data_IF_615677882453
#
_entry.id   IF_615677882453
#
_cell.length_a   1.000
_cell.length_b   1.000
_cell.length_c   1.000
_cell.angle_alpha   90.00
_cell.angle_beta   90.00
_cell.angle_gamma   90.00
#
_symmetry.space_group_name_H-M   'P 1'
#
loop_
_entity.id
_entity.type
_entity.pdbx_description
1 polymer ?
#
# COMPACT_ATOMS: atom_id res chain seq x y z
N UNK A 1 -6.36 3.50 24.24
CA UNK A 1 -5.88 4.88 24.24
C UNK A 1 -6.30 5.58 25.29
N UNK A 2 -6.11 6.44 26.36
CA UNK A 2 -6.61 7.10 27.87
C UNK A 2 -7.86 7.95 27.28
N UNK A 3 -8.85 7.65 27.80
CA UNK A 3 -10.08 8.71 27.87
C UNK A 3 -9.66 9.65 28.45
N UNK A 4 -9.83 10.50 27.36
CA UNK A 4 -9.89 12.42 27.33
C UNK A 4 -11.00 12.31 28.47
N UNK A 5 -11.41 13.21 29.44
CA UNK A 5 -12.52 13.25 29.98
C UNK A 5 -13.43 14.18 29.26
N UNK A 6 -13.56 14.14 27.85
CA UNK A 6 -14.34 14.83 26.87
C UNK A 6 -15.18 14.29 26.69
N UNK A 7 -16.39 15.02 26.95
CA UNK A 7 -17.57 14.13 26.33
C UNK A 7 -18.00 14.63 24.82
N UNK A 8 -17.63 13.71 23.83
CA UNK A 8 -17.09 13.85 22.47
C UNK A 8 -18.81 13.97 21.90
N UNK A 9 -19.70 13.30 22.54
CA UNK A 9 -21.06 13.52 22.19
C UNK A 9 -22.00 15.19 22.44
N UNK A 10 -21.65 15.47 23.40
CA UNK A 10 -21.80 16.61 23.58
C UNK A 10 -21.17 17.86 22.60
N UNK A 11 -19.95 17.52 22.24
CA UNK A 11 -19.28 18.24 21.01
C UNK A 11 -19.84 18.19 19.76
N UNK A 12 -19.72 16.85 19.56
CA UNK A 12 -20.37 16.94 18.44
C UNK A 12 -22.15 17.98 18.29
N UNK A 13 -23.07 17.27 19.08
CA UNK A 13 -24.03 18.43 19.23
C UNK A 13 -23.72 19.43 18.74
N UNK A 14 -22.54 20.16 19.89
CA UNK A 14 -22.23 21.63 19.95
C UNK A 14 -22.02 22.40 18.75
N UNK A 15 -21.55 21.50 17.92
CA UNK A 15 -20.69 22.01 16.45
C UNK A 15 -21.64 22.52 15.49
N UNK A 16 -21.28 23.98 15.10
CA UNK A 16 -21.97 25.00 14.10
C UNK A 16 -21.92 24.45 12.89
N UNK A 17 -21.43 23.44 12.23
CA UNK A 17 -21.67 23.07 11.05
C UNK A 17 -22.59 21.85 11.18
N UNK A 18 -23.24 21.81 9.84
CA UNK A 18 -24.09 20.65 9.73
C UNK A 18 -23.54 19.30 9.41
N UNK A 19 -23.54 18.44 10.58
CA UNK A 19 -22.84 16.83 10.17
C UNK A 19 -23.49 15.83 10.69
N UNK A 20 -23.49 14.70 9.65
CA UNK A 20 -24.29 13.76 10.21
C UNK A 20 -23.03 12.31 9.78
N UNK A 21 -22.95 11.17 10.95
CA UNK A 21 -22.49 10.33 11.36
C UNK A 21 -23.23 9.31 10.34
N UNK A 22 -22.53 8.53 9.47
CA UNK A 22 -23.24 7.48 8.06
C UNK A 22 -22.52 6.34 8.75
N UNK A 23 -22.93 4.69 8.38
CA UNK A 23 -22.35 3.82 8.65
C UNK A 23 -21.59 3.42 7.22
N UNK A 24 -20.75 2.38 7.05
CA UNK A 24 -20.48 2.15 5.29
C UNK A 24 -21.73 1.74 4.43
N UNK A 25 -22.24 1.24 4.87
CA UNK A 25 -24.27 1.40 4.58
C UNK A 25 -24.83 2.08 4.22
N UNK A 26 -24.08 3.48 4.39
CA UNK A 26 -24.59 4.63 4.25
C UNK A 26 -26.05 4.78 5.11
N UNK A 27 -26.60 4.53 6.35
CA UNK A 27 -27.79 4.29 7.03
C UNK A 27 -27.07 5.35 8.07
N UNK A 28 -27.50 6.78 8.38
CA UNK A 28 -27.40 7.43 9.23
C UNK A 28 -27.22 6.64 10.47
N UNK A 29 -26.35 6.72 11.38
CA UNK A 29 -25.41 6.43 12.54
C UNK A 29 -26.22 7.25 13.65
N UNK A 30 -26.25 8.39 13.27
CA UNK A 30 -26.21 10.20 14.16
C UNK A 30 -26.35 11.01 13.27
N UNK A 31 -26.80 12.41 13.80
CA UNK A 31 -26.47 13.54 13.42
C UNK A 31 -26.66 14.63 14.02
N UNK A 32 -25.95 15.94 14.20
CA UNK A 32 -25.95 16.86 14.96
C UNK A 32 -27.32 17.99 14.88
N UNK A 33 -27.58 18.71 16.10
CA UNK A 33 -28.45 20.02 15.89
C UNK A 33 -28.49 20.63 14.68
N UNK A 34 -27.55 21.21 14.24
CA UNK A 34 -27.28 21.79 13.07
C UNK A 34 -27.71 21.23 11.84
N UNK A 35 -27.56 19.85 11.55
CA UNK A 35 -28.24 18.94 10.64
C UNK A 35 -29.64 19.02 10.71
N UNK A 36 -29.67 18.76 12.15
CA UNK A 36 -31.62 18.56 12.30
C UNK A 36 -32.42 20.25 11.81
N UNK A 37 -31.66 20.95 12.21
CA UNK A 37 -32.20 22.49 11.50
C UNK A 37 -32.25 22.82 10.46
N UNK A 38 -30.98 22.21 9.59
CA UNK A 38 -30.88 22.69 8.21
C UNK A 38 -31.27 21.51 7.19
N UNK A 39 -31.96 20.48 7.71
CA UNK A 39 -32.83 19.73 6.69
C UNK A 39 -34.01 19.85 7.06
N UNK A 40 -34.55 20.30 8.76
CA UNK A 40 -35.79 20.56 8.97
C UNK A 40 -36.78 19.54 9.18
N UNK A 41 -35.56 18.04 9.36
CA UNK A 41 -36.15 16.87 9.79
C UNK A 41 -36.10 16.63 11.26
N UNK A 42 -36.84 15.73 11.67
CA UNK A 42 -36.36 15.57 13.21
C UNK A 42 -35.39 13.91 13.41
N UNK A 43 -34.97 13.86 14.26
CA UNK A 43 -33.67 12.75 14.75
C UNK A 43 -34.86 11.25 14.15
N UNK A 44 -35.71 11.18 15.07
CA UNK A 44 -36.04 10.27 14.42
C UNK A 44 -36.78 9.80 12.75
N UNK A 45 -36.81 10.65 12.48
CA UNK A 45 -37.09 10.30 11.03
C UNK A 45 -35.72 10.28 10.31
N UNK A 46 -34.69 10.34 10.75
CA UNK A 46 -33.16 10.58 9.98
C UNK A 46 -32.56 8.98 10.56
N UNK A 47 -31.92 8.96 11.97
CA UNK A 47 -31.42 8.15 12.18
C UNK A 47 -31.85 6.35 12.12
N UNK A 48 -31.17 5.52 11.74
CA UNK A 48 -31.73 4.27 11.29
C UNK A 48 -31.99 3.97 9.79
N UNK A 49 -32.26 5.26 9.20
CA UNK A 49 -32.71 5.08 7.98
C UNK A 49 -31.40 5.59 7.04
N UNK A 50 -31.49 4.52 5.56
CA UNK A 50 -30.64 4.93 4.35
C UNK A 50 -30.81 6.33 3.71
N UNK A 51 -29.63 6.78 3.97
CA UNK A 51 -29.36 8.32 3.60
C UNK A 51 -30.25 8.87 2.14
N UNK A 52 -30.36 8.01 1.24
CA UNK A 52 -31.33 8.28 0.10
C UNK A 52 -32.24 8.75 -0.23
N UNK A 53 -32.63 7.63 1.18
CA UNK A 53 -34.54 7.33 0.75
C UNK A 53 -34.99 8.80 1.57
N UNK A 54 -33.86 8.74 2.79
CA UNK A 54 -34.53 10.44 3.67
C UNK A 54 -34.44 11.95 3.10
N UNK A 55 -33.70 11.73 1.47
CA UNK A 55 -33.20 12.71 1.20
C UNK A 55 -32.67 12.32 -0.36
N UNK A 56 -34.00 12.28 -0.76
CA UNK A 56 -33.89 11.65 -2.72
C UNK A 56 -33.36 13.08 -3.62
N UNK A 57 -33.18 12.88 -4.84
CA UNK A 57 -32.94 13.41 -5.53
C UNK A 57 -34.53 14.44 -5.81
N UNK A 58 -34.30 15.29 -6.94
CA UNK A 58 -35.30 16.24 -6.94
C UNK A 58 -36.72 15.25 -8.17
N UNK A 59 -37.52 14.59 -7.99
CA UNK A 59 -38.30 13.97 -8.67
C UNK A 59 -38.53 14.94 -10.64
N UNK A 60 -38.56 16.33 -10.13
CA UNK A 60 -39.41 17.38 -11.07
C UNK A 60 -38.04 17.64 -11.87
N UNK A 61 -36.78 17.01 -11.77
CA UNK A 61 -35.32 17.61 -12.27
C UNK A 61 -34.40 15.81 -13.13
N UNK A 62 -34.60 15.58 -14.11
CA UNK A 62 -34.47 14.49 -14.81
C UNK A 62 -32.87 14.58 -15.16
N UNK A 63 -32.39 16.07 -14.76
CA UNK A 63 -30.75 16.14 -14.58
C UNK A 63 -30.31 16.46 -13.26
N UNK A 64 -31.00 15.88 -12.25
CA UNK A 64 -30.51 15.84 -10.94
C UNK A 64 -29.15 14.74 -10.68
N UNK A 65 -28.19 15.32 -10.32
CA UNK A 65 -27.12 14.26 -10.39
C UNK A 65 -26.20 14.05 -8.87
N UNK A 66 -27.10 14.85 -7.89
CA UNK A 66 -26.62 15.17 -6.03
C UNK A 66 -26.41 13.66 -5.67
N UNK A 67 -27.58 12.75 -5.54
CA UNK A 67 -27.14 11.65 -5.19
C UNK A 67 -26.11 11.00 -5.40
N UNK A 68 -26.29 10.35 -7.02
CA UNK A 68 -24.93 10.09 -7.86
C UNK A 68 -23.94 10.39 -6.97
N UNK A 69 -23.42 11.48 -7.38
CA UNK A 69 -22.34 11.95 -6.88
C UNK A 69 -22.17 12.26 -5.63
N UNK A 70 -22.67 12.46 -4.58
CA UNK A 70 -22.59 12.03 -3.26
C UNK A 70 -22.57 10.54 -2.75
N UNK A 71 -23.56 9.67 -3.45
CA UNK A 71 -23.38 8.44 -2.90
C UNK A 71 -21.49 7.89 -3.37
N UNK A 72 -21.61 8.29 -4.52
CA UNK A 72 -19.74 7.96 -5.01
C UNK A 72 -18.87 8.60 -4.05
N UNK A 73 -18.67 9.79 -3.76
CA UNK A 73 -17.93 10.21 -2.96
C UNK A 73 -17.93 9.26 -1.32
N UNK A 74 -19.36 8.96 -0.82
CA UNK A 74 -19.32 8.63 0.36
C UNK A 74 -19.09 7.23 0.50
N UNK A 75 -19.32 6.52 -0.70
CA UNK A 75 -18.74 4.72 -0.80
C UNK A 75 -17.47 4.88 -1.00
N UNK A 76 -16.72 6.02 -1.88
CA UNK A 76 -15.40 5.67 -1.60
C UNK A 76 -14.67 6.14 -0.46
N UNK A 77 -14.82 7.10 0.44
CA UNK A 77 -14.40 7.24 1.35
C UNK A 77 -14.69 6.33 2.86
N UNK A 78 -15.49 5.47 2.65
CA UNK A 78 -15.59 3.89 2.96
C UNK A 78 -14.92 3.06 2.97
N UNK A 79 -14.95 2.93 1.39
CA UNK A 79 -13.74 2.08 0.89
C UNK A 79 -12.30 2.46 0.72
N UNK A 80 -11.51 3.82 0.62
CA UNK A 80 -10.46 4.02 0.70
C UNK A 80 -9.86 4.57 2.18
N UNK A 81 -10.47 5.34 3.17
CA UNK A 81 -10.01 5.71 4.09
C UNK A 81 -9.63 7.23 3.98
N UNK A 82 -9.57 7.46 2.76
CA UNK A 82 -9.47 8.91 2.37
C UNK A 82 -10.29 9.93 2.15
N UNK A 83 -10.47 11.22 3.25
CA UNK A 83 -10.85 12.23 2.76
C UNK A 83 -11.85 12.60 1.01
N UNK A 84 -12.93 12.94 0.84
CA UNK A 84 -13.29 13.56 -0.50
C UNK A 84 -13.86 14.44 0.01
N UNK A 85 -13.52 16.10 -0.63
CA UNK A 85 -14.34 17.09 -0.51
C UNK A 85 -15.28 17.78 -1.76
N UNK A 86 -15.77 17.79 -1.83
CA UNK A 86 -17.39 17.42 -3.10
C UNK A 86 -17.26 19.37 -3.57
N UNK A 87 -17.40 19.62 -4.94
CA UNK A 87 -17.24 20.31 -5.31
C UNK A 87 -18.93 21.07 -5.43
N UNK A 88 -19.10 22.18 -5.04
CA UNK A 88 -20.81 22.89 -4.73
C UNK A 88 -21.97 21.85 -5.87
N UNK A 89 -22.82 21.23 -4.95
CA UNK A 89 -24.26 20.75 -5.38
C UNK A 89 -25.13 21.44 -5.15
N UNK A 90 -25.91 21.84 -6.52
CA UNK A 90 -27.17 21.66 -6.46
C UNK A 90 -27.88 20.35 -5.80
N UNK A 91 -28.82 20.52 -4.54
CA UNK A 91 -29.50 19.75 -3.90
C UNK A 91 -30.34 20.10 -3.62
N UNK A 92 -31.69 19.55 -4.12
CA UNK A 92 -32.70 20.83 -3.75
C UNK A 92 -33.48 20.01 -2.65
N UNK A 93 -33.84 20.87 -1.95
CA UNK A 93 -34.82 20.45 -0.84
C UNK A 93 -36.13 19.97 -0.77
N UNK A 94 -37.06 18.87 0.09
CA UNK A 94 -38.75 19.47 -0.22
C UNK A 94 -39.30 20.32 1.23
N UNK A 95 -39.97 21.21 1.37
CA UNK A 95 -40.44 22.08 1.95
C UNK A 95 -40.85 20.95 3.03
N UNK A 96 -40.64 21.35 4.10
CA UNK A 96 -41.04 20.24 5.07
C UNK A 96 -42.70 20.49 5.49
N UNK A 97 -42.99 21.62 5.41
CA UNK A 97 -44.63 22.13 5.60
C UNK A 97 -45.44 21.97 3.93
N UNK A 98 -44.83 21.53 3.12
CA UNK A 98 -45.17 21.82 1.98
C UNK A 98 -45.01 20.24 0.84
N UNK A 99 -45.06 19.89 1.35
CA UNK A 99 -45.04 18.32 0.57
C UNK A 99 -45.31 18.59 -1.06
N UNK A 100 -44.56 18.53 -2.19
CA UNK A 100 -44.48 18.97 -3.71
C UNK A 100 -43.63 19.94 -3.74
N UNK A 101 -43.32 20.72 -2.84
CA UNK A 101 -42.54 21.78 -3.16
C UNK A 101 -41.02 22.11 -2.92
N UNK A 102 -40.53 22.36 -3.97
CA UNK A 102 -38.55 21.97 -4.29
C UNK A 102 -38.16 22.96 -4.10
N UNK A 103 -37.42 23.24 -2.93
CA UNK A 103 -36.51 24.53 -2.93
C UNK A 103 -34.62 24.34 -3.55
N UNK A 104 -34.70 25.29 -4.26
CA UNK A 104 -32.92 25.34 -4.77
C UNK A 104 -32.12 25.82 -3.80
N UNK A 105 -31.01 24.59 -3.46
CA UNK A 105 -30.10 24.88 -2.29
C UNK A 105 -28.64 24.17 -2.98
N UNK A 106 -27.71 24.94 -2.48
CA UNK A 106 -26.30 24.86 -2.81
C UNK A 106 -25.44 24.18 -1.47
N UNK A 107 -25.23 23.24 -1.94
CA UNK A 107 -24.25 22.57 -0.50
C UNK A 107 -22.89 22.22 -0.94
N UNK A 108 -22.05 22.69 0.05
CA UNK A 108 -20.43 22.07 -0.11
C UNK A 108 -20.35 20.76 1.01
N UNK A 109 -20.32 19.93 0.36
CA UNK A 109 -20.31 18.54 1.15
C UNK A 109 -18.59 18.18 1.38
N UNK A 110 -18.52 18.00 2.47
CA UNK A 110 -17.10 16.76 2.77
C UNK A 110 -17.34 16.32 3.67
N UNK A 111 -16.40 14.82 3.11
CA UNK A 111 -16.74 13.11 3.55
C UNK A 111 -15.42 12.97 4.36
N UNK A 112 -15.61 12.51 5.78
CA UNK A 112 -14.22 12.13 6.26
C UNK A 112 -14.28 10.67 6.50
N UNK A 113 -13.68 9.48 7.24
CA UNK A 113 -13.72 8.59 7.53
C UNK A 113 -13.60 8.65 9.00
N UNK A 114 -14.24 8.32 9.65
CA UNK A 114 -13.85 7.84 11.31
C UNK A 114 -13.40 6.35 11.29
N UNK A 115 -12.45 6.14 11.32
CA UNK A 115 -11.60 5.03 12.02
C UNK A 115 -11.63 3.97 13.28
N UNK A 116 -11.93 2.95 13.36
CA UNK A 116 -11.31 2.43 14.87
C UNK A 116 -10.21 2.47 15.25
N UNK A 117 -9.78 0.81 16.52
CA UNK A 117 -8.81 1.44 16.87
C UNK A 117 -8.27 0.22 15.95
N UNK A 118 -8.40 -0.45 15.04
CA UNK A 118 -7.65 -1.23 13.92
C UNK A 118 -7.71 -0.75 13.27
N UNK A 119 -7.92 0.52 12.58
CA UNK A 119 -7.66 1.52 11.42
C UNK A 119 -8.32 1.28 10.41
N UNK A 120 -9.65 0.25 10.84
CA UNK A 120 -10.78 0.35 9.80
C UNK A 120 -11.68 1.20 9.71
N UNK A 121 -12.17 1.86 8.53
CA UNK A 121 -13.83 3.11 8.68
C UNK A 121 -14.75 2.22 8.93
N UNK A 122 -15.03 2.98 10.40
CA UNK A 122 -16.18 2.47 11.03
C UNK A 122 -17.65 2.98 10.91
N UNK A 123 -17.09 4.83 10.89
CA UNK A 123 -18.41 5.63 10.36
C UNK A 123 -17.81 6.58 9.41
N UNK A 124 -19.09 6.76 8.51
CA UNK A 124 -18.23 8.31 7.74
C UNK A 124 -19.00 9.71 8.31
N UNK A 125 -18.06 10.76 8.67
CA UNK A 125 -18.49 11.93 8.76
C UNK A 125 -18.86 12.58 7.65
N UNK A 126 -20.24 12.77 7.64
CA UNK A 126 -20.72 13.61 6.42
C UNK A 126 -20.95 15.68 6.83
N UNK A 127 -20.37 16.30 6.65
CA UNK A 127 -20.12 17.42 6.95
C UNK A 127 -21.01 18.43 5.68
N UNK A 128 -21.78 19.14 6.04
CA UNK A 128 -22.51 20.17 4.91
C UNK A 128 -22.27 21.21 5.09
N UNK A 129 -22.36 22.13 4.47
CA UNK A 129 -22.32 23.50 4.57
C UNK A 129 -23.49 24.41 3.61
N UNK A 130 -24.18 24.69 3.76
CA UNK A 130 -25.44 25.42 2.66
C UNK A 130 -24.95 27.10 2.45
N UNK A 131 -24.35 27.15 1.40
CA UNK A 131 -24.00 28.39 0.75
C UNK A 131 -24.89 29.01 -0.16
N UNK A 132 -26.43 28.70 -0.14
CA UNK A 132 -27.12 29.53 -1.33
C UNK A 132 -27.43 30.91 -0.74
N UNK A 133 -27.58 31.45 0.85
CA UNK A 133 -27.31 32.57 0.79
C UNK A 133 -26.09 33.47 0.63
N UNK A 134 -25.03 32.75 0.47
CA UNK A 134 -23.63 33.57 0.08
C UNK A 134 -23.51 33.84 -1.50
N UNK A 135 -23.83 32.74 -2.43
CA UNK A 135 -24.26 33.06 -4.01
C UNK A 135 -24.77 33.88 -3.86
N UNK A 136 -26.21 33.90 -3.35
CA UNK A 136 -27.25 35.18 -3.88
C UNK A 136 -26.47 36.76 -2.78
N UNK A 137 -26.26 37.17 -1.85
CA UNK A 137 -25.17 38.31 -1.58
C UNK A 137 -24.26 38.29 -2.66
N UNK A 138 -23.53 37.36 -2.65
CA UNK A 138 -22.30 37.93 -4.26
C UNK A 138 -22.55 38.21 -5.44
N UNK A 139 -23.92 38.13 -5.48
CA UNK A 139 -24.71 38.55 -6.58
C UNK A 139 -25.59 39.85 -6.82
N UNK A 140 -25.24 41.04 -6.00
CA UNK A 140 -25.25 42.28 -5.58
C UNK A 140 -27.38 42.45 -5.60
N UNK A 141 -27.54 43.64 -5.07
CA UNK A 141 -28.75 43.96 -5.43
C UNK A 141 -29.26 44.55 -6.54
N UNK A 142 -28.83 43.98 -7.21
CA UNK A 142 -29.13 44.63 -8.90
C UNK A 142 -29.08 43.35 -9.75
N UNK A 143 -30.57 43.08 -9.95
CA UNK A 143 -31.19 42.09 -10.71
C UNK A 143 -30.57 40.26 -10.79
N UNK A 144 -31.63 39.79 -10.54
CA UNK A 144 -31.64 38.29 -10.57
C UNK A 144 -31.16 37.87 -11.61
N UNK A 145 -30.61 38.28 -12.89
CA UNK A 145 -29.59 38.25 -14.01
C UNK A 145 -28.43 37.98 -13.50
N UNK A 146 -27.31 38.70 -12.69
CA UNK A 146 -26.13 39.27 -12.43
C UNK A 146 -25.89 38.01 -11.21
N UNK A 147 -26.74 37.65 -9.90
CA UNK A 147 -27.21 36.35 -9.24
C UNK A 147 -26.92 35.23 -10.08
N UNK A 148 -27.65 34.85 -11.37
CA UNK A 148 -27.82 33.64 -12.15
C UNK A 148 -26.57 33.43 -12.47
N UNK A 149 -26.12 34.72 -13.44
CA UNK A 149 -25.14 34.44 -14.14
C UNK A 149 -23.20 33.91 -13.18
N UNK A 150 -23.28 34.73 -12.30
CA UNK A 150 -22.08 33.98 -11.09
C UNK A 150 -22.92 33.06 -10.44
N UNK A 151 -24.09 32.03 -10.13
CA UNK A 151 -23.88 31.11 -10.00
C UNK A 151 -23.72 29.96 -10.83
N UNK A 152 -24.34 30.31 -12.15
CA UNK A 152 -23.94 29.55 -13.34
C UNK A 152 -22.14 29.50 -13.39
N UNK A 153 -21.09 30.48 -13.50
CA UNK A 153 -20.08 30.32 -13.43
C UNK A 153 -19.66 29.27 -12.27
N UNK A 154 -19.70 29.62 -11.05
CA UNK A 154 -19.21 29.27 -9.56
C UNK A 154 -19.49 27.11 -9.79
N UNK A 155 -20.88 27.05 -10.40
CA UNK A 155 -21.32 26.03 -10.96
C UNK A 155 -19.97 25.09 -11.89
N UNK A 156 -19.87 25.93 -13.11
CA UNK A 156 -19.23 25.70 -13.89
C UNK A 156 -17.69 25.25 -13.34
N UNK A 157 -17.17 26.12 -12.80
CA UNK A 157 -16.01 26.02 -12.22
C UNK A 157 -15.62 24.64 -11.46
N UNK A 158 -16.61 24.80 -10.55
CA UNK A 158 -17.07 23.60 -8.95
C UNK A 158 -16.69 22.02 -10.32
N UNK A 159 -17.49 22.27 -11.05
CA UNK A 159 -17.83 20.88 -12.11
C UNK A 159 -16.54 20.44 -13.28
N UNK A 160 -15.86 22.01 -13.65
CA UNK A 160 -14.60 21.38 -13.96
C UNK A 160 -13.37 21.15 -13.50
N UNK A 161 -13.41 21.35 -11.84
CA UNK A 161 -12.55 21.06 -10.95
C UNK A 161 -12.42 19.96 -10.54
N UNK A 162 -13.98 19.21 -10.45
CA UNK A 162 -14.19 18.11 -10.33
C UNK A 162 -14.10 16.70 -11.38
N UNK A 163 -14.55 17.17 -12.50
CA UNK A 163 -14.20 16.60 -13.88
C UNK A 163 -12.48 16.54 -13.80
N UNK A 164 -11.40 17.39 -13.75
CA UNK A 164 -10.39 17.73 -13.43
C UNK A 164 -9.28 16.50 -12.60
N UNK A 165 -10.13 16.82 -11.38
CA UNK A 165 -9.94 15.37 -9.85
C UNK A 165 -10.32 14.06 -10.33
N UNK A 166 -11.37 13.96 -10.67
CA UNK A 166 -11.78 12.71 -11.38
C UNK A 166 -10.19 12.25 -12.85
N UNK A 167 -10.37 12.89 -13.20
CA UNK A 167 -9.53 12.45 -14.50
C UNK A 167 -7.89 12.34 -14.00
N UNK A 168 -7.84 13.15 -13.06
CA UNK A 168 -6.25 12.68 -12.23
C UNK A 168 -6.21 11.55 -11.67
N UNK A 169 -7.54 11.34 -10.65
CA UNK A 169 -7.72 10.00 -9.77
C UNK A 169 -7.58 9.15 -10.65
N UNK A 170 -8.14 9.14 -11.92
CA UNK A 170 -8.35 7.43 -13.07
C UNK A 170 -6.73 7.57 -13.39
N UNK A 171 -6.16 8.81 -13.96
CA UNK A 171 -4.73 8.42 -14.32
C UNK A 171 -3.78 8.00 -13.34
N UNK A 172 -3.46 8.34 -12.13
CA UNK A 172 -2.76 7.28 -11.01
C UNK A 172 -3.21 6.35 -11.22
N UNK A 173 -4.35 5.88 -10.94
CA UNK A 173 -4.52 4.28 -10.60
C UNK A 173 -4.47 3.59 -11.81
N UNK A 174 -4.72 4.36 -12.90
CA UNK A 174 -4.14 3.41 -14.03
C UNK A 174 -2.63 3.44 -14.22
N UNK A 175 -1.95 4.43 -13.70
CA UNK A 175 -0.22 4.49 -13.98
C UNK A 175 0.11 3.04 -12.64
N UNK A 176 -0.75 3.27 -11.33
CA UNK A 176 -0.37 2.38 -10.27
C UNK A 176 -0.35 0.93 -11.12
N UNK A 177 -1.65 0.46 -11.72
CA UNK A 177 -2.06 -0.40 -12.46
C UNK A 177 -0.90 -1.00 -13.64
N UNK A 178 -0.61 -0.11 -14.27
CA UNK A 178 0.74 -0.63 -15.10
C UNK A 178 1.77 -1.25 -14.71
N UNK A 179 2.13 -0.15 -13.46
CA UNK A 179 3.24 -0.56 -12.16
C UNK A 179 3.30 -2.02 -11.58
N UNK A 180 2.13 -2.38 -11.35
CA UNK A 180 2.27 -3.31 -10.03
C UNK A 180 2.26 -4.47 -11.69
N UNK A 181 1.73 -4.33 -12.76
CA UNK A 181 1.68 -5.22 -14.04
C UNK A 181 2.78 -5.44 -14.26
N UNK A 182 3.72 -4.40 -14.41
CA UNK A 182 5.12 -5.15 -15.21
C UNK A 182 5.62 -5.23 -14.43
N UNK A 183 6.12 -4.92 -12.75
CA UNK A 183 6.30 -5.83 -11.64
C UNK A 183 6.26 -7.24 -11.00
N UNK A 184 4.61 -7.50 -11.45
CA UNK A 184 4.70 -8.63 -11.21
C UNK A 184 5.37 -9.53 -12.67
N UNK A 185 5.17 -9.04 -13.94
CA UNK A 185 5.67 -9.58 -14.79
C UNK A 185 7.35 -9.92 -15.09
N UNK A 186 8.31 -8.63 -14.30
CA UNK A 186 9.40 -8.97 -13.79
C UNK A 186 9.49 -10.17 -12.53
N UNK A 187 8.84 -10.64 -11.98
CA UNK A 187 8.77 -11.61 -10.74
C UNK A 187 8.46 -12.82 -11.76
N UNK A 188 9.75 -13.98 -10.68
CA UNK A 188 9.39 -15.33 -11.41
C UNK A 188 8.35 -15.44 -10.71
N UNK A 189 7.12 -16.50 -11.44
CA UNK A 189 6.68 -17.39 -10.54
C UNK A 189 6.57 -18.39 -9.31
N UNK A 190 6.34 -18.28 -8.40
CA UNK A 190 6.82 -19.51 -7.20
C UNK A 190 6.13 -21.05 -8.20
N UNK A 191 7.06 -21.58 -8.00
CA UNK A 191 7.10 -23.00 -8.66
C UNK A 191 7.70 -23.88 -7.74
N UNK A 192 8.14 -24.91 -8.37
CA UNK A 192 8.73 -25.94 -6.97
C UNK A 192 10.24 -25.64 -7.92
N UNK A 193 11.26 -26.08 -7.11
CA UNK A 193 12.57 -26.29 -7.29
C UNK A 193 13.30 -27.67 -7.51
N UNK A 194 12.87 -28.53 -8.14
CA UNK A 194 13.08 -29.54 -8.18
C UNK A 194 11.91 -30.53 -7.45
N UNK A 195 12.20 -31.52 -6.40
CA UNK A 195 11.46 -31.70 -5.13
C UNK A 195 11.59 -31.17 -3.80
N UNK A 196 11.77 -29.79 -4.08
CA UNK A 196 11.70 -28.54 -3.12
C UNK A 196 10.35 -27.59 -3.51
N UNK A 197 9.85 -26.86 -2.42
CA UNK A 197 8.84 -25.83 -3.02
C UNK A 197 9.36 -24.52 -2.09
N UNK A 198 9.59 -23.47 -2.44
CA UNK A 198 9.90 -22.38 -1.81
C UNK A 198 8.73 -21.23 -1.52
N UNK A 199 8.28 -20.91 -0.32
CA UNK A 199 7.98 -20.25 -0.21
C UNK A 199 8.19 -18.75 -0.62
N UNK A 200 7.08 -18.01 -1.03
CA UNK A 200 7.82 -16.33 -1.09
C UNK A 200 6.94 -15.30 -0.63
N UNK A 201 6.92 -14.44 -0.11
CA UNK A 201 6.02 -13.11 -0.05
C UNK A 201 6.87 -12.21 -0.62
N UNK A 202 6.09 -10.88 -1.24
CA UNK A 202 6.71 -10.11 -1.63
C UNK A 202 5.57 -8.84 -1.03
N UNK A 203 6.55 -7.68 -0.14
CA UNK A 203 5.75 -6.81 0.31
C UNK A 203 5.80 -5.55 -0.17
N UNK A 204 5.17 -4.83 -0.92
CA UNK A 204 5.32 -3.10 -1.35
C UNK A 204 5.61 -2.36 -0.04
N UNK A 205 5.89 -1.38 0.37
CA UNK A 205 6.28 -0.25 1.42
C UNK A 205 4.89 0.29 1.16
N UNK A 206 4.53 1.25 2.24
CA UNK A 206 3.42 2.14 2.02
C UNK A 206 3.72 3.52 1.73
N UNK A 207 2.49 4.01 0.48
CA UNK A 207 3.03 5.23 0.30
C UNK A 207 3.77 5.79 -0.90
N UNK A 208 4.58 4.68 -1.78
CA UNK A 208 5.13 5.27 -3.04
C UNK A 208 4.12 4.70 -4.40
N UNK A 209 4.60 4.68 -5.40
CA UNK A 209 3.70 4.05 -6.85
C UNK A 209 3.76 2.65 -6.91
N UNK A 210 3.68 2.08 -5.50
CA UNK A 210 3.84 0.83 -5.07
C UNK A 210 4.78 -0.51 -5.95
N UNK A 211 5.40 0.31 -6.92
CA UNK A 211 7.02 -0.15 -7.21
C UNK A 211 8.18 -0.42 -6.58
N UNK A 212 8.71 -1.71 -6.57
CA UNK A 212 9.93 -1.85 -5.47
C UNK A 212 11.55 -1.91 -6.62
N UNK A 213 12.46 -1.80 -5.96
CA UNK A 213 13.44 -2.55 -5.94
C UNK A 213 13.94 -3.39 -6.06
N UNK A 214 12.98 -4.22 -4.57
CA UNK A 214 13.69 -5.46 -4.11
C UNK A 214 13.45 -6.34 -5.33
N UNK A 215 14.20 -7.28 -5.42
CA UNK A 215 13.48 -8.56 -6.24
C UNK A 215 14.11 -10.01 -5.40
N UNK A 216 13.43 -11.24 -6.14
CA UNK A 216 14.05 -12.34 -5.73
C UNK A 216 14.39 -13.09 -7.13
N UNK A 217 14.89 -14.14 -7.08
CA UNK A 217 14.85 -15.20 -8.07
C UNK A 217 14.91 -16.47 -7.83
N UNK A 218 14.20 -17.33 -8.41
CA UNK A 218 14.23 -19.16 -8.51
C UNK A 218 14.86 -19.76 -9.38
N UNK A 219 15.94 -20.44 -9.26
CA UNK A 219 15.78 -21.12 -11.05
C UNK A 219 16.62 -22.62 -11.00
N UNK A 220 15.71 -23.22 -11.59
CA UNK A 220 16.79 -24.95 -11.50
C UNK A 220 17.56 -24.72 -12.15
N UNK A 221 19.12 -25.20 -11.68
CA UNK A 221 20.14 -25.73 -12.14
C UNK A 221 20.38 -27.43 -12.83
N UNK A 222 21.50 -27.20 -13.38
CA UNK A 222 22.03 -28.49 -13.97
C UNK A 222 22.09 -29.80 -12.63
N UNK A 223 22.16 -30.60 -12.49
CA UNK A 223 22.95 -31.91 -11.91
C UNK A 223 21.69 -31.60 -10.61
N UNK A 224 20.77 -31.41 -10.11
CA UNK A 224 19.87 -31.49 -9.12
C UNK A 224 19.86 -30.21 -7.79
N UNK A 225 20.91 -29.27 -8.50
CA UNK A 225 20.77 -28.06 -7.89
C UNK A 225 20.06 -26.84 -8.10
N UNK A 226 19.95 -26.00 -7.34
CA UNK A 226 19.20 -24.61 -7.81
C UNK A 226 19.66 -23.98 -6.79
N UNK A 227 19.04 -22.38 -7.40
CA UNK A 227 19.20 -20.85 -7.07
C UNK A 227 18.63 -20.50 -6.37
N UNK A 228 18.75 -19.59 -5.28
CA UNK A 228 17.86 -18.51 -4.90
C UNK A 228 18.59 -17.19 -4.76
N UNK A 229 17.96 -16.50 -4.97
CA UNK A 229 18.92 -14.76 -4.90
C UNK A 229 17.70 -13.68 -4.30
N UNK A 230 18.33 -12.79 -3.31
CA UNK A 230 17.81 -11.51 -3.20
C UNK A 230 18.12 -10.59 -3.67
N UNK A 231 17.44 -9.49 -3.78
CA UNK A 231 18.12 -8.04 -3.61
C UNK A 231 17.77 -7.16 -4.07
N UNK A 232 18.60 -5.78 -3.67
CA UNK A 232 17.94 -4.50 -3.52
C UNK A 232 18.37 -3.45 -4.10
N UNK A 233 17.83 -2.63 -5.41
CA UNK A 233 18.32 -1.33 -6.41
C UNK A 233 17.79 -0.09 -5.50
N UNK A 234 18.63 0.35 -5.16
CA UNK A 234 19.02 1.94 -4.66
C UNK A 234 17.93 2.70 -5.17
N UNK A 235 16.64 3.22 -4.61
CA UNK A 235 15.46 4.24 -4.79
C UNK A 235 14.19 3.09 -5.10
N UNK A 236 13.25 3.85 -5.87
CA UNK A 236 11.69 3.49 -6.11
C UNK A 236 11.14 3.92 -7.03
N UNK A 237 9.94 3.25 -7.39
CA UNK A 237 9.30 3.47 -8.43
C UNK A 237 9.90 2.91 -9.83
N UNK A 238 9.11 3.30 -11.00
CA UNK A 238 9.39 2.88 -12.21
C UNK A 238 10.72 2.85 -12.89
N UNK A 239 11.75 3.67 -12.62
CA UNK A 239 13.10 3.58 -12.97
C UNK A 239 14.11 2.69 -11.81
N UNK A 240 13.60 2.35 -10.33
CA UNK A 240 14.72 1.35 -10.06
C UNK A 240 13.48 0.13 -10.71
N UNK A 241 12.29 -0.02 -11.26
CA UNK A 241 11.94 -1.80 -11.29
C UNK A 241 12.69 -2.07 -12.77
N UNK A 242 13.25 -0.75 -13.24
CA UNK A 242 13.62 -1.19 -14.98
C UNK A 242 15.30 -1.66 -14.59
N UNK A 243 15.50 -1.16 -13.35
CA UNK A 243 16.69 -1.31 -13.09
C UNK A 243 17.04 -2.63 -12.53
N UNK A 244 15.98 -2.51 -11.58
CA UNK A 244 16.14 -4.37 -10.93
C UNK A 244 15.49 -5.69 -12.21
N UNK A 245 14.78 -5.26 -12.50
CA UNK A 245 14.31 -6.37 -13.92
C UNK A 245 15.38 -6.69 -14.64
N UNK A 246 16.65 -5.72 -15.00
CA UNK A 246 17.52 -5.94 -15.70
C UNK A 246 18.88 -6.66 -14.92
N UNK A 247 18.78 -6.75 -13.56
CA UNK A 247 19.99 -6.73 -12.86
C UNK A 247 19.24 -8.32 -12.49
N UNK A 248 18.09 -8.56 -12.12
CA UNK A 248 17.51 -9.75 -11.88
C UNK A 248 17.67 -10.95 -13.03
N UNK A 249 17.17 -10.18 -14.07
CA UNK A 249 17.37 -11.20 -15.56
C UNK A 249 19.06 -11.79 -15.57
N UNK A 250 19.84 -10.73 -15.58
CA UNK A 250 21.04 -10.85 -16.00
C UNK A 250 21.35 -11.88 -14.94
N UNK A 251 21.54 -11.90 -13.65
CA UNK A 251 21.89 -13.14 -12.54
C UNK A 251 21.46 -14.01 -13.04
N UNK A 252 19.91 -14.40 -13.00
CA UNK A 252 19.20 -15.41 -13.29
C UNK A 252 19.83 -16.28 -14.92
N UNK A 253 20.76 -15.31 -15.25
CA UNK A 253 21.36 -15.91 -16.75
C UNK A 253 22.92 -16.53 -16.25
N UNK A 254 23.36 -15.76 -15.55
CA UNK A 254 24.39 -15.47 -15.02
C UNK A 254 24.96 -16.78 -14.24
N UNK A 255 24.06 -17.12 -13.12
CA UNK A 255 24.10 -18.26 -12.40
C UNK A 255 23.87 -19.50 -13.01
N UNK A 256 23.52 -19.79 -14.29
CA UNK A 256 23.23 -20.99 -14.82
C UNK A 256 24.32 -21.25 -15.89
N UNK A 257 25.31 -20.41 -16.17
CA UNK A 257 26.61 -21.06 -16.96
C UNK A 257 28.02 -20.66 -16.14
N UNK A 258 27.46 -20.02 -14.81
CA UNK A 258 29.15 -19.39 -13.89
C UNK A 258 29.16 -20.60 -12.95
N UNK A 259 30.71 -20.62 -12.40
CA UNK A 259 31.06 -21.51 -11.39
C UNK A 259 30.85 -21.45 -10.49
N UNK A 260 29.49 -21.37 -9.62
CA UNK A 260 28.95 -20.50 -8.30
C UNK A 260 28.68 -19.32 -8.12
N UNK A 261 28.46 -18.89 -7.00
CA UNK A 261 27.24 -17.56 -6.97
C UNK A 261 28.45 -16.64 -6.73
N UNK A 262 29.65 -17.12 -6.27
CA UNK A 262 30.66 -16.23 -6.48
C UNK A 262 30.70 -15.15 -8.12
N UNK A 263 31.24 -16.01 -9.09
CA UNK A 263 31.21 -16.02 -10.22
C UNK A 263 30.32 -15.29 -11.06
N UNK A 264 28.81 -15.76 -10.50
CA UNK A 264 28.33 -15.27 -11.24
C UNK A 264 27.26 -13.55 -10.73
N UNK A 265 27.40 -13.13 -9.02
CA UNK A 265 27.66 -11.90 -8.66
C UNK A 265 28.67 -11.26 -9.32
N UNK A 266 30.06 -11.63 -9.66
CA UNK A 266 31.41 -10.72 -10.56
C UNK A 266 30.57 -10.45 -11.86
N UNK A 267 30.13 -11.57 -13.11
CA UNK A 267 29.26 -11.08 -13.59
C UNK A 267 28.20 -10.13 -13.53
N UNK A 268 27.68 -10.48 -12.97
CA UNK A 268 26.19 -9.50 -12.55
C UNK A 268 26.79 -7.84 -12.38
N UNK A 269 27.72 -7.73 -11.40
CA UNK A 269 29.13 -6.56 -10.96
C UNK A 269 29.88 -5.76 -12.29
N UNK A 270 29.75 -6.62 -13.17
CA UNK A 270 30.40 -6.21 -14.94
C UNK A 270 29.02 -5.33 -15.59
N UNK A 271 27.80 -6.08 -15.47
CA UNK A 271 27.05 -5.83 -16.04
C UNK A 271 26.45 -4.15 -14.96
N UNK A 272 26.31 -4.27 -14.03
CA UNK A 272 25.40 -3.22 -13.54
C UNK A 272 26.36 -1.69 -13.86
N UNK A 273 27.64 -1.97 -14.25
CA UNK A 273 28.16 -0.82 -14.64
C UNK A 273 27.82 -0.26 -15.67
N UNK A 274 27.23 -1.05 -16.71
CA UNK A 274 26.63 -0.36 -17.53
C UNK A 274 25.15 -0.12 -17.83
N UNK A 275 24.49 0.13 -16.15
CA UNK A 275 23.40 0.14 -16.23
C UNK A 275 23.09 1.30 -15.44
N UNK A 276 22.65 2.21 -15.40
CA UNK A 276 21.89 3.69 -14.68
C UNK A 276 21.43 3.44 -13.92
N UNK A 277 21.86 3.59 -12.89
CA UNK A 277 21.27 3.73 -11.48
C UNK A 277 21.46 2.46 -10.53
N UNK A 278 22.48 1.41 -11.63
CA UNK A 278 22.57 -0.13 -10.39
C UNK A 278 23.29 0.30 -9.58
N UNK A 279 24.23 1.60 -9.24
CA UNK A 279 25.49 1.75 -8.50
C UNK A 279 24.63 1.24 -6.76
N UNK A 280 25.25 0.90 -6.14
CA UNK A 280 25.41 0.62 -4.57
C UNK A 280 23.93 -0.37 -4.33
N UNK A 281 23.51 -1.18 -5.98
CA UNK A 281 22.26 -2.45 -5.83
C UNK A 281 23.21 -3.30 -4.70
N UNK A 282 22.50 -3.89 -3.94
CA UNK A 282 23.27 -5.20 -2.64
C UNK A 282 22.06 -6.47 -3.43
N UNK A 283 22.75 -7.31 -3.33
CA UNK A 283 22.18 -9.03 -3.80
C UNK A 283 22.81 -9.69 -3.36
N UNK A 284 22.37 -10.91 -3.23
CA UNK A 284 22.98 -12.55 -2.48
C UNK A 284 22.58 -13.74 -3.30
N UNK A 285 23.39 -13.83 -3.51
CA UNK A 285 23.09 -14.84 -4.67
C UNK A 285 23.38 -16.71 -3.90
N UNK A 286 22.56 -17.53 -3.56
CA UNK A 286 22.93 -19.37 -3.41
C UNK A 286 23.20 -20.09 -4.04
N UNK A 287 23.26 -20.97 -3.92
CA UNK A 287 23.51 -22.42 -4.82
C UNK A 287 23.23 -23.64 -3.79
N UNK A 288 21.95 -24.13 -4.10
CA UNK A 288 21.83 -25.18 -2.91
C UNK A 288 22.48 -26.49 -3.77
N UNK A 289 23.21 -27.50 -3.60
CA UNK A 289 22.93 -28.70 -3.74
C UNK A 289 22.50 -29.86 -3.04
N UNK A 290 22.15 -30.43 -3.23
CA UNK A 290 21.04 -31.51 -2.72
C UNK A 290 21.36 -32.64 -2.45
N UNK A 291 22.38 -33.26 -3.04
CA UNK A 291 23.20 -34.40 -2.83
C UNK A 291 24.03 -34.24 -2.11
N UNK A 292 24.93 -33.26 -2.37
CA UNK A 292 25.60 -32.66 -0.86
C UNK A 292 25.36 -32.26 -0.21
N UNK A 293 24.45 -31.50 0.24
CA UNK A 293 23.71 -31.34 1.62
C UNK A 293 24.50 -29.90 1.81
N UNK A 294 24.81 -29.13 0.76
CA UNK A 294 24.90 -27.86 0.32
C UNK A 294 24.74 -26.42 0.40
N UNK A 295 24.85 -25.16 0.76
CA UNK A 295 24.21 -23.92 0.40
C UNK A 295 25.78 -23.41 0.06
N UNK A 296 26.27 -22.99 -1.12
CA UNK A 296 27.37 -22.13 -1.54
C UNK A 296 26.49 -20.74 -1.93
N UNK A 297 27.14 -19.76 -1.14
CA UNK A 297 26.33 -18.15 -1.11
C UNK A 297 27.74 -17.43 -1.28
N UNK A 298 27.29 -15.96 -1.82
CA UNK A 298 28.33 -15.01 -2.54
C UNK A 298 26.70 -13.84 -2.05
N UNK A 299 27.78 -12.71 -1.10
CA UNK A 299 27.37 -11.49 -0.87
C UNK A 299 27.94 -9.86 -1.19
N UNK A 300 26.93 -9.13 -2.36
CA UNK A 300 27.00 -8.15 -2.49
C UNK A 300 26.52 -7.19 -1.66
N UNK A 301 26.67 -6.65 -0.35
CA UNK A 301 26.59 -5.55 0.22
C UNK A 301 25.27 -6.43 1.05
N UNK A 302 24.43 -7.53 0.59
CA UNK A 302 23.53 -7.66 1.10
C UNK A 302 23.36 -8.14 3.04
N UNK A 303 22.10 -8.07 3.43
CA UNK A 303 22.38 -9.06 4.63
C UNK A 303 22.11 -10.44 4.46
N UNK A 304 22.88 -11.24 5.61
CA UNK A 304 22.84 -12.84 5.78
C UNK A 304 22.12 -13.51 5.82
N UNK A 305 21.97 -14.20 4.38
CA UNK A 305 20.62 -15.38 4.77
C UNK A 305 20.52 -15.80 6.00
N UNK A 306 19.58 -16.85 6.39
CA UNK A 306 20.13 -17.43 7.71
C UNK A 306 19.59 -19.03 7.16
N UNK A 307 20.53 -19.86 7.62
CA UNK A 307 20.08 -21.11 7.77
C UNK A 307 19.87 -22.05 9.13
N UNK A 308 18.27 -21.94 9.24
CA UNK A 308 17.52 -22.99 10.26
C UNK A 308 18.05 -24.41 9.91
N UNK A 309 19.23 -24.90 11.20
CA UNK A 309 19.02 -25.86 11.14
C UNK A 309 17.84 -26.70 11.44
N UNK A 310 18.00 -28.51 11.87
CA UNK A 310 17.26 -29.26 12.01
C UNK A 310 17.32 -29.65 13.84
N UNK A 311 17.81 -29.06 14.14
CA UNK A 311 17.93 -28.72 15.81
C UNK A 311 18.05 -27.53 16.34
N UNK A 312 17.58 -26.47 15.59
CA UNK A 312 17.04 -25.55 15.99
C UNK A 312 17.76 -24.59 16.21
N UNK A 313 18.97 -24.84 15.36
CA UNK A 313 20.12 -23.83 15.37
C UNK A 313 19.89 -22.53 14.74
N UNK A 314 20.18 -21.29 14.56
CA UNK A 314 19.88 -20.34 13.98
C UNK A 314 21.40 -20.08 13.28
N UNK A 315 21.69 -20.45 12.28
CA UNK A 315 23.49 -19.27 11.66
C UNK A 315 22.61 -18.40 10.44
N UNK A 316 23.60 -17.11 10.77
CA UNK A 316 23.91 -16.20 9.66
C UNK A 316 24.88 -16.46 8.86
N UNK A 317 24.43 -16.71 7.72
CA UNK A 317 25.64 -17.40 6.78
C UNK A 317 26.46 -15.84 6.02
N UNK A 318 26.96 -15.07 6.64
CA UNK A 318 27.57 -13.63 6.34
C UNK A 318 29.18 -14.34 6.24
N UNK A 319 29.67 -14.98 5.87
CA UNK A 319 31.21 -15.53 5.94
C UNK A 319 31.97 -14.86 4.62
N UNK A 320 30.85 -14.33 3.22
CA UNK A 320 31.19 -14.34 2.06
C UNK A 320 30.18 -12.90 1.37
N UNK A 321 30.75 -11.71 2.41
CA UNK A 321 30.11 -10.69 2.28
C UNK A 321 31.25 -9.44 2.04
N UNK A 322 31.02 -9.35 0.58
CA UNK A 322 31.40 -8.13 -0.01
C UNK A 322 30.92 -6.92 -0.37
N UNK A 323 31.13 -5.67 -0.59
CA UNK A 323 30.57 -4.20 -0.56
C UNK A 323 29.40 -4.55 -1.67
N UNK A 324 28.66 -3.46 -2.15
CA UNK A 324 27.08 -3.95 -2.87
C UNK A 324 28.02 -3.44 -4.19
N UNK A 325 27.09 -3.36 -5.13
CA UNK A 325 27.45 -3.60 -7.22
C UNK A 325 28.14 -1.96 -7.06
N UNK A 326 28.49 -1.62 -7.78
CA UNK A 326 29.53 -0.61 -8.10
C UNK A 326 30.36 0.52 -7.07
N UNK A 327 30.24 -0.52 -5.85
CA UNK A 327 31.09 0.58 -4.83
C UNK A 327 32.65 0.61 -4.86
N UNK A 328 33.18 -0.45 -5.56
CA UNK A 328 34.94 -0.18 -5.75
C UNK A 328 34.86 0.16 -7.59
N UNK A 329 35.74 1.11 -7.46
CA UNK A 329 35.81 1.94 -8.60
C UNK A 329 36.45 0.62 -9.63
N UNK A 330 37.55 0.01 -8.78
CA UNK A 330 38.12 -1.63 -9.73
C UNK A 330 37.41 -2.30 -9.46
N UNK A 331 36.97 -3.52 -10.05
CA UNK A 331 36.60 -4.82 -10.18
C UNK A 331 37.87 -5.90 -9.18
N UNK A 332 37.16 -6.47 -8.90
CA UNK A 332 37.75 -7.24 -7.61
C UNK A 332 36.91 -8.37 -7.39
N UNK A 333 37.48 -9.69 -7.80
CA UNK A 333 36.94 -10.97 -7.82
C UNK A 333 36.02 -11.29 -6.31
N UNK A 334 34.72 -11.63 -6.41
CA UNK A 334 33.80 -11.73 -5.03
C UNK A 334 34.38 -12.88 -4.54
N UNK A 335 34.19 -12.63 -3.37
CA UNK A 335 34.29 -14.39 -2.44
C UNK A 335 32.91 -15.23 -1.96
N UNK A 336 33.21 -16.75 -1.93
CA UNK A 336 31.85 -17.26 -1.69
C UNK A 336 32.42 -18.06 -0.56
N UNK A 337 31.54 -18.40 0.03
CA UNK A 337 31.36 -20.08 1.73
C UNK A 337 30.58 -20.62 1.20
N UNK A 338 30.90 -21.68 1.81
CA UNK A 338 30.10 -23.07 2.01
C UNK A 338 29.43 -23.02 3.18
N UNK A 339 28.02 -23.62 3.57
CA UNK A 339 27.43 -24.07 4.83
C UNK A 339 26.97 -25.59 4.47
N UNK A 340 27.19 -26.41 5.25
CA UNK A 340 26.58 -28.08 5.20
C UNK A 340 25.23 -27.75 6.36
N UNK A 341 24.10 -28.47 5.30
CA UNK A 341 22.68 -29.00 6.16
C UNK A 341 22.76 -30.48 6.42
N UNK A 342 21.73 -30.24 7.37
CA UNK A 342 20.98 -31.76 7.29
C UNK A 342 19.18 -31.48 6.69
N UNK A 343 18.82 -32.29 6.18
CA UNK A 343 17.50 -32.69 5.96
C UNK A 343 16.52 -32.36 7.17
N UNK A 344 15.21 -31.65 6.48
CA UNK A 344 14.68 -30.97 7.45
C UNK A 344 15.53 -29.56 7.78
N UNK A 345 16.61 -28.69 7.78
CA UNK A 345 16.88 -27.47 7.21
C UNK A 345 15.78 -26.75 6.57
N UNK A 346 15.99 -24.86 6.86
CA UNK A 346 15.27 -24.36 6.31
C UNK A 346 15.96 -23.09 6.10
N UNK A 347 16.00 -22.61 4.52
CA UNK A 347 17.12 -21.35 4.60
C UNK A 347 15.99 -20.57 4.14
N UNK A 348 16.36 -18.98 4.35
CA UNK A 348 15.59 -17.57 4.78
C UNK A 348 16.11 -16.55 3.96
N UNK A 349 15.89 -16.29 2.87
CA UNK A 349 16.49 -14.99 2.32
C UNK A 349 15.67 -13.76 2.22
N UNK A 350 16.13 -12.74 2.67
CA UNK A 350 14.74 -11.37 2.62
C UNK A 350 15.78 -10.35 2.31
N UNK A 351 15.17 -9.42 2.08
CA UNK A 351 15.12 -7.53 1.85
C UNK A 351 16.03 -7.18 2.93
N UNK A 352 16.28 -6.10 3.11
CA UNK A 352 16.79 -5.08 4.27
C UNK A 352 14.89 -4.71 5.07
N UNK A 353 13.74 -4.58 4.01
CA UNK A 353 12.92 -3.78 5.00
C UNK A 353 11.70 -5.12 5.69
N UNK A 354 12.92 -6.15 5.77
CA UNK A 354 11.83 -7.36 7.04
C UNK A 354 12.69 -7.36 8.13
N UNK A 355 14.08 -6.28 8.50
CA UNK A 355 14.63 -6.25 9.27
C UNK A 355 14.81 -4.70 10.27
N UNK A 356 15.34 -3.83 8.84
CA UNK A 356 15.63 -2.53 9.19
C UNK A 356 14.21 -1.90 9.41
N UNK A 357 14.60 -0.92 10.67
CA UNK A 357 13.80 0.27 10.80
C UNK A 357 14.28 1.42 11.18
N UNK A 358 13.40 2.68 11.23
CA UNK A 358 14.30 4.00 11.21
C UNK A 358 14.55 3.97 12.52
N UNK A 359 15.55 4.43 13.33
CA UNK A 359 16.07 4.57 14.63
C UNK A 359 16.39 3.40 15.27
N UNK A 360 16.26 2.10 14.98
CA UNK A 360 16.73 1.24 15.10
C UNK A 360 17.76 0.69 14.62
N UNK A 361 18.57 -0.18 15.36
CA UNK A 361 19.99 -1.04 15.13
C UNK A 361 19.38 -2.02 14.59
N UNK A 362 20.11 -2.23 12.93
CA UNK A 362 20.25 -3.56 12.40
C UNK A 362 20.53 -5.06 12.86
N UNK A 363 21.22 -5.15 14.09
CA UNK A 363 21.53 -5.67 14.97
C UNK A 363 19.89 -6.22 15.76
N UNK A 364 19.32 -5.32 16.14
CA UNK A 364 18.24 -5.52 16.92
C UNK A 364 16.87 -6.38 15.76
N UNK A 365 17.01 -5.99 14.83
CA UNK A 365 15.80 -6.39 13.50
C UNK A 365 16.38 -8.09 13.50
N UNK A 366 17.99 -8.32 13.34
CA UNK A 366 18.31 -9.50 12.72
C UNK A 366 17.87 -10.59 14.39
N UNK A 367 17.78 -9.76 15.32
CA UNK A 367 17.98 -10.50 16.91
C UNK A 367 16.24 -11.53 16.62
N UNK A 368 15.38 -10.31 16.33
CA UNK A 368 13.97 -10.39 16.40
C UNK A 368 13.56 -11.50 15.23
N UNK A 369 14.34 -11.40 14.19
CA UNK A 369 14.52 -12.85 13.31
C UNK A 369 14.52 -14.22 13.45
N UNK A 370 15.91 -13.94 14.35
CA UNK A 370 16.17 -15.26 14.97
C UNK A 370 15.72 -15.52 16.38
N UNK A 371 15.01 -15.25 16.97
CA UNK A 371 13.96 -15.29 17.68
C UNK A 371 12.57 -16.15 17.49
N UNK A 372 12.35 -15.44 16.20
CA UNK A 372 11.03 -15.65 15.80
C UNK A 372 11.53 -17.37 14.67
N UNK A 373 12.53 -17.08 14.12
CA UNK A 373 13.04 -18.47 13.37
C UNK A 373 12.92 -19.38 14.23
N UNK A 374 12.94 -19.46 15.70
CA UNK A 374 13.91 -20.35 16.78
C UNK A 374 12.13 -20.76 17.17
N UNK A 375 11.23 -19.95 17.48
CA UNK A 375 10.25 -20.56 18.15
C UNK A 375 9.20 -20.80 17.54
N UNK A 376 9.05 -20.61 15.93
CA UNK A 376 8.36 -20.97 14.66
C UNK A 376 9.18 -21.78 13.63
N UNK A 377 10.28 -22.34 13.75
CA UNK A 377 11.15 -23.27 12.79
C UNK A 377 10.53 -24.38 12.25
N UNK A 378 9.55 -25.04 13.03
CA UNK A 378 8.82 -26.80 13.01
C UNK A 378 7.74 -26.36 11.83
N UNK A 379 7.23 -25.20 11.70
CA UNK A 379 6.24 -24.62 10.64
C UNK A 379 6.67 -25.31 8.77
N UNK A 380 5.80 -25.64 8.30
CA UNK A 380 5.55 -25.40 6.82
C UNK A 380 6.35 -24.21 6.30
N UNK A 381 7.08 -23.85 4.76
CA UNK A 381 7.40 -22.94 4.54
C UNK A 381 6.41 -21.73 4.56
N UNK A 382 5.40 -21.79 4.52
CA UNK A 382 4.47 -21.36 3.88
C UNK A 382 3.93 -20.31 5.28
N UNK A 383 3.34 -21.22 6.74
CA UNK A 383 3.01 -20.86 7.62
C UNK A 383 4.32 -19.88 8.24
N UNK A 384 5.63 -20.15 7.93
CA UNK A 384 6.55 -19.92 8.95
C UNK A 384 7.17 -18.08 8.07
N UNK A 385 6.93 -18.17 6.87
CA UNK A 385 7.12 -17.06 5.94
C UNK A 385 5.79 -15.74 6.54
N UNK A 386 4.74 -16.16 6.80
CA UNK A 386 3.98 -15.43 7.04
C UNK A 386 3.31 -14.45 8.49
N UNK A 387 3.81 -15.77 9.27
CA UNK A 387 4.26 -15.33 10.79
C UNK A 387 5.82 -14.40 10.42
N UNK A 388 6.92 -14.45 9.80
CA UNK A 388 8.21 -13.71 10.22
C UNK A 388 7.24 -12.38 9.09
N UNK A 389 6.52 -12.02 8.22
CA UNK A 389 6.14 -11.35 7.97
C UNK A 389 5.07 -10.38 9.40
N UNK A 390 3.98 -10.89 9.98
CA UNK A 390 3.39 -10.71 10.78
C UNK A 390 3.81 -10.13 12.10
N UNK A 391 5.24 -10.74 12.20
CA UNK A 391 5.75 -10.47 13.87
C UNK A 391 6.99 -9.22 13.67
N UNK A 392 7.45 -9.17 12.14
CA UNK A 392 8.49 -8.80 11.87
C UNK A 392 8.38 -7.08 11.65
N UNK A 393 7.16 -7.53 10.85
CA UNK A 393 6.56 -6.22 10.13
C UNK A 393 5.41 -5.04 11.17
N UNK A 394 5.72 -3.59 11.23
CA UNK A 394 5.02 -2.83 12.13
C UNK A 394 3.79 -3.17 11.78
N UNK A 395 2.71 -2.87 13.16
CA UNK A 395 1.47 -2.98 12.41
C UNK A 395 1.01 -1.52 11.52
N UNK A 396 2.00 -0.26 11.56
CA UNK A 396 1.51 1.06 11.04
C UNK A 396 2.48 0.58 9.22
N UNK A 397 2.91 -0.10 8.91
CA UNK A 397 3.58 -0.92 7.60
C UNK A 397 5.18 -0.45 7.65
N UNK A 398 5.26 -0.93 6.91
CA UNK A 398 7.05 -0.94 6.51
C UNK A 398 7.30 0.00 5.72
N UNK A 399 8.05 0.42 5.73
CA UNK A 399 9.23 2.15 5.40
C UNK A 399 9.89 1.59 3.98
N UNK A 400 10.01 0.38 3.95
CA UNK A 400 10.64 0.05 3.01
C UNK A 400 10.00 -1.31 2.22
N UNK A 401 10.60 -1.71 1.27
CA UNK A 401 9.78 -2.97 0.91
C UNK A 401 10.48 -3.81 1.21
N UNK A 402 9.95 -5.33 0.97
CA UNK A 402 10.23 -6.60 1.57
C UNK A 402 10.02 -7.90 0.65
N UNK A 403 11.14 -8.36 -0.17
CA UNK A 403 11.26 -10.07 -0.56
C UNK A 403 11.87 -10.89 0.53
N UNK A 404 10.58 -12.12 0.61
CA UNK A 404 11.02 -13.06 1.66
C UNK A 404 10.42 -14.57 0.80
N UNK A 405 12.02 -15.02 0.61
CA UNK A 405 11.72 -16.80 0.20
C UNK A 405 12.29 -17.68 1.50
N UNK A 406 11.65 -18.54 1.37
CA UNK A 406 11.63 -19.57 2.56
C UNK A 406 11.73 -20.72 1.75
N UNK A 407 13.06 -21.45 2.10
CA UNK A 407 12.75 -22.92 1.27
C UNK A 407 13.47 -24.21 2.56
N UNK A 408 12.89 -25.57 2.41
CA UNK A 408 12.97 -26.40 3.35
C UNK A 408 13.62 -26.88 2.67
N UNK A 409 14.73 -27.88 3.31
CA UNK A 409 15.75 -28.27 2.47
C UNK A 409 15.91 -30.14 3.28
#
# INVERSE_FOLDING_TARGET
MKHSGIDYEAVFQALPAAAALLTTDLLYADVNEAYLRASGRTRGQIVGRYMFDVFPDNPNDPAATGTRNLQASLLRVAATGERDAMALQRYDVEDPDRPGRWEKRYWSPVNAPVVDADGRVALVLHRVEEVTELLRARGGRSGGDRTRALEAELYTRARELQEVNERLRRAHAREREVALSLQSAMLPAPGPLGRHRGAVRYQPSVGSLNVCGDWYDLAELSGGCFAVAVGDVVGHGLTAAGVMGQLRSALSAAVRVADGPAAALDALGLYARSVEGAESTTALQTVIDCDRRTVTYSSAGHPPPVLLHADGTVEFLDRATDPPLGARFEHVPRIQAEAAFSEGATLVLYTDGLIERRYEDIDTGLNRLADCLGRHGQADADTLADTLLAELIPQGGNTDDTALVVVRL
#
